data_IF_749621187528
#
_entry.id   IF_749621187528
#
_cell.length_a   1.000
_cell.length_b   1.000
_cell.length_c   1.000
_cell.angle_alpha   90.00
_cell.angle_beta   90.00
_cell.angle_gamma   90.00
#
_symmetry.space_group_name_H-M   'P 1'
#
loop_
_entity.id
_entity.type
_entity.pdbx_description
1 polymer ?
#
# COMPACT_ATOMS: atom_id res chain seq x y z
N UNK A 1 4.78 25.14 29.21
CA UNK A 1 4.08 23.79 28.04
C UNK A 1 3.29 25.00 27.01
N UNK A 2 3.68 25.73 26.25
CA UNK A 2 2.63 25.72 24.72
C UNK A 2 1.98 24.46 24.27
N UNK A 3 1.03 24.65 23.59
CA UNK A 3 0.02 23.69 22.92
C UNK A 3 -0.29 24.60 21.91
N UNK A 4 -0.17 23.76 20.57
CA UNK A 4 -0.09 23.92 19.28
C UNK A 4 -1.40 22.95 18.93
N UNK A 5 -2.27 23.60 17.85
CA UNK A 5 -3.49 23.04 17.05
C UNK A 5 -3.71 23.43 15.80
N UNK A 6 -3.79 22.20 15.27
CA UNK A 6 -3.61 22.43 13.72
C UNK A 6 -5.00 21.58 13.16
N UNK A 7 -5.22 21.80 11.81
CA UNK A 7 -5.96 20.95 11.69
C UNK A 7 -5.33 20.67 10.16
N UNK A 8 -4.96 19.19 9.64
CA UNK A 8 -4.73 18.42 8.95
C UNK A 8 -5.10 17.28 7.83
N UNK A 9 -5.18 16.75 6.81
CA UNK A 9 -6.16 15.90 6.16
C UNK A 9 -5.69 14.78 5.78
N UNK A 10 -4.61 14.65 6.42
CA UNK A 10 -3.64 13.42 6.55
C UNK A 10 -3.78 12.50 6.78
N UNK A 11 -4.00 11.06 6.20
CA UNK A 11 -4.54 9.57 6.51
C UNK A 11 -3.36 8.78 6.01
N UNK A 12 -3.07 7.55 6.95
CA UNK A 12 -3.61 7.35 8.45
C UNK A 12 -2.79 8.03 9.55
N UNK A 13 -2.97 7.79 10.76
CA UNK A 13 -2.81 8.28 11.86
C UNK A 13 -1.47 8.50 11.72
N UNK A 14 -0.38 7.09 11.61
CA UNK A 14 0.92 7.61 11.04
C UNK A 14 1.28 8.32 10.64
N UNK A 15 0.58 9.04 9.27
CA UNK A 15 1.43 10.33 8.70
C UNK A 15 0.90 11.69 9.66
N UNK A 16 0.19 11.49 10.24
CA UNK A 16 0.09 12.94 11.29
C UNK A 16 1.47 12.42 12.31
N UNK A 17 1.90 11.76 12.65
CA UNK A 17 3.12 11.45 13.63
C UNK A 17 4.59 12.31 12.49
N UNK A 18 4.42 11.90 11.59
CA UNK A 18 5.78 11.86 10.46
C UNK A 18 5.77 13.37 10.03
N UNK A 19 4.23 14.36 10.31
CA UNK A 19 4.02 15.58 10.14
C UNK A 19 4.45 16.30 11.18
N UNK A 20 4.45 15.14 12.39
CA UNK A 20 4.59 15.92 13.77
C UNK A 20 5.92 16.37 13.87
N UNK A 21 6.58 15.25 14.19
CA UNK A 21 7.87 14.99 13.18
C UNK A 21 8.95 15.91 12.47
N UNK A 22 8.18 16.25 11.47
CA UNK A 22 9.11 17.28 10.47
C UNK A 22 8.89 18.63 11.18
N UNK A 23 7.74 18.78 11.59
CA UNK A 23 7.35 19.99 12.29
C UNK A 23 8.38 20.46 13.34
N UNK A 24 8.71 19.72 14.09
CA UNK A 24 9.76 19.43 15.08
C UNK A 24 10.73 19.71 15.04
N UNK A 25 11.40 19.27 13.84
CA UNK A 25 12.72 19.34 12.72
C UNK A 25 12.56 20.99 12.67
N UNK A 26 11.81 21.48 12.19
CA UNK A 26 12.02 22.88 12.19
C UNK A 26 11.84 23.91 12.86
N UNK A 27 11.29 23.58 13.95
CA UNK A 27 10.91 24.28 14.95
C UNK A 27 9.33 24.92 15.16
N UNK A 28 8.96 24.29 16.34
CA UNK A 28 7.12 24.54 16.43
C UNK A 28 6.81 26.41 16.27
N UNK A 29 7.62 26.70 17.38
CA UNK A 29 7.79 28.44 17.57
C UNK A 29 7.58 29.32 16.08
N UNK A 30 8.90 28.61 15.25
CA UNK A 30 8.99 29.37 14.01
C UNK A 30 8.05 29.07 12.67
N UNK A 31 7.36 27.33 12.76
CA UNK A 31 6.23 27.21 11.99
C UNK A 31 5.00 27.38 12.65
N UNK A 32 4.36 27.90 13.57
CA UNK A 32 3.39 28.41 14.06
C UNK A 32 3.18 29.84 13.87
N UNK A 33 3.67 30.79 14.03
CA UNK A 33 3.80 32.65 13.33
C UNK A 33 3.56 32.24 11.93
N UNK A 34 3.53 30.61 10.93
CA UNK A 34 3.71 31.47 9.53
C UNK A 34 2.25 30.42 9.12
N UNK A 35 1.96 29.02 10.19
CA UNK A 35 1.27 27.95 9.16
C UNK A 35 -0.05 27.60 10.48
N UNK A 36 -0.08 28.56 11.52
CA UNK A 36 -0.80 27.75 13.12
C UNK A 36 -2.62 27.07 12.43
N UNK A 37 -3.03 27.53 11.63
CA UNK A 37 -4.14 26.92 11.72
C UNK A 37 -5.10 25.78 10.34
N UNK A 38 -3.68 25.90 9.67
CA UNK A 38 -4.84 25.19 8.51
C UNK A 38 -3.40 24.12 7.73
N UNK A 39 -3.10 23.31 7.95
CA UNK A 39 -2.31 22.34 7.42
C UNK A 39 -2.72 21.19 6.29
N UNK A 40 -4.36 21.37 5.39
CA UNK A 40 -4.68 20.83 4.48
C UNK A 40 -4.24 20.82 3.47
N UNK A 41 -3.30 21.73 2.97
CA UNK A 41 -2.69 22.22 1.79
C UNK A 41 -1.57 21.07 1.43
N UNK A 42 -0.99 20.48 2.66
CA UNK A 42 0.18 19.22 2.75
C UNK A 42 -0.60 17.59 2.20
N UNK A 43 0.22 17.58 1.08
CA UNK A 43 -0.31 15.74 0.70
C UNK A 43 0.96 15.18 0.77
N UNK A 44 0.40 13.62 1.00
CA UNK A 44 1.27 12.42 1.14
C UNK A 44 1.80 12.69 -0.46
N UNK A 45 3.03 11.95 -0.81
CA UNK A 45 4.04 11.97 -2.04
C UNK A 45 3.04 10.82 -2.54
N UNK A 46 2.94 10.87 -4.14
CA UNK A 46 2.28 10.03 -4.96
C UNK A 46 2.83 8.35 -4.58
N UNK A 47 1.77 7.16 -4.56
CA UNK A 47 2.26 5.71 -4.12
C UNK A 47 2.73 5.66 -2.20
N UNK A 48 2.60 6.77 -1.92
CA UNK A 48 2.55 6.70 -0.10
C UNK A 48 1.20 7.05 0.83
N UNK A 49 0.44 5.44 0.82
CA UNK A 49 -0.82 5.63 1.55
C UNK A 49 -1.90 7.02 0.75
N UNK A 50 -1.36 6.66 -0.48
CA UNK A 50 -2.29 7.25 -1.92
C UNK A 50 -3.47 7.01 -1.63
N UNK A 51 -4.98 7.59 -0.80
CA UNK A 51 -6.32 7.13 -1.58
C UNK A 51 -6.66 8.45 -2.83
N UNK A 52 -6.85 7.55 -3.65
CA UNK A 52 -7.67 7.60 -5.03
C UNK A 52 -8.89 8.08 -5.07
N UNK A 53 -8.78 9.03 -5.36
CA UNK A 53 -9.80 10.25 -4.97
C UNK A 53 -10.70 9.97 -6.35
N UNK A 54 -11.83 10.96 -6.81
CA UNK A 54 -12.78 10.80 -7.35
C UNK A 54 -13.32 9.47 -8.08
N UNK A 55 -13.58 8.71 -7.28
CA UNK A 55 -13.71 7.19 -7.56
C UNK A 55 -14.81 6.71 -6.12
N UNK A 56 -16.08 6.11 -6.53
CA UNK A 56 -16.96 5.45 -5.66
C UNK A 56 -16.27 4.99 -4.62
N UNK A 57 -15.21 3.81 -4.62
CA UNK A 57 -14.67 3.08 -3.97
C UNK A 57 -13.29 3.30 -3.30
N UNK A 58 -12.96 2.81 -2.38
CA UNK A 58 -12.04 3.00 -1.52
C UNK A 58 -10.55 2.41 -1.61
N UNK A 59 -9.67 3.17 -2.43
CA UNK A 59 -8.63 2.20 -3.31
C UNK A 59 -7.82 2.80 -2.89
N UNK A 60 -6.63 2.52 -2.06
CA UNK A 60 -5.56 3.14 -1.57
C UNK A 60 -3.95 2.56 -2.39
N UNK A 61 -2.96 2.86 -2.55
CA UNK A 61 -1.86 2.91 -3.31
C UNK A 61 -0.63 3.31 -1.95
N UNK A 62 0.30 1.85 -2.25
CA UNK A 62 1.58 1.94 -1.62
C UNK A 62 2.33 1.37 -1.59
N UNK A 63 3.64 1.47 -1.23
CA UNK A 63 5.12 1.36 -1.71
C UNK A 63 5.53 0.59 -0.36
N UNK A 64 4.36 0.00 0.71
CA UNK A 64 4.76 -0.73 1.84
C UNK A 64 5.12 -2.51 0.75
N UNK A 65 6.70 -2.67 1.26
CA UNK A 65 7.71 -3.76 0.68
C UNK A 65 8.15 -4.58 1.77
N UNK A 66 7.89 -4.03 3.29
CA UNK A 66 8.49 -5.29 3.86
C UNK A 66 7.96 -5.14 4.99
N UNK A 67 7.93 -6.37 5.62
CA UNK A 67 7.28 -6.84 7.34
C UNK A 67 6.58 -5.64 7.67
N UNK A 68 7.99 -4.78 8.58
CA UNK A 68 7.18 -3.50 9.16
C UNK A 68 6.15 -2.64 8.64
N UNK A 69 6.64 -2.42 7.38
CA UNK A 69 5.74 -1.28 6.77
C UNK A 69 4.86 -1.94 6.54
N UNK A 70 4.26 -3.04 6.21
CA UNK A 70 2.94 -4.31 5.88
C UNK A 70 2.24 -3.93 7.17
N UNK A 71 2.98 -4.61 8.60
CA UNK A 71 2.09 -4.28 10.28
C UNK A 71 1.19 -3.07 10.44
N UNK A 72 2.48 -2.36 10.07
CA UNK A 72 2.13 -0.54 10.38
C UNK A 72 1.01 -0.55 9.50
N UNK A 73 0.92 -0.31 8.70
CA UNK A 73 0.11 0.23 7.07
C UNK A 73 -1.32 -0.45 7.44
N UNK A 74 -1.39 -2.00 7.59
CA UNK A 74 -2.75 -2.44 7.59
C UNK A 74 -3.07 -2.67 9.01
N UNK A 75 -2.64 -2.84 10.11
CA UNK A 75 -3.25 -2.30 11.16
C UNK A 75 -3.80 -0.81 11.16
N UNK A 76 -2.91 0.13 10.96
CA UNK A 76 -4.03 1.65 10.62
C UNK A 76 -5.09 1.76 9.88
N UNK A 77 -5.21 0.68 8.83
CA UNK A 77 -6.21 0.72 7.65
C UNK A 77 -7.28 0.54 8.19
N UNK A 78 -6.90 -1.31 8.98
CA UNK A 78 -8.12 -1.81 9.89
C UNK A 78 -8.89 -1.10 10.72
N UNK A 79 -8.43 0.09 11.51
CA UNK A 79 -9.63 0.98 11.95
C UNK A 79 -10.50 1.34 11.33
N UNK A 80 -10.55 1.55 10.19
CA UNK A 80 -11.15 2.20 9.42
C UNK A 80 -12.64 1.73 8.16
N UNK A 81 -12.12 0.64 8.15
CA UNK A 81 -12.85 -0.32 6.95
C UNK A 81 -12.50 -1.61 7.56
N UNK A 82 -14.10 -2.39 7.17
CA UNK A 82 -13.96 -3.65 8.21
C UNK A 82 -13.48 -4.86 7.34
N UNK A 83 -13.22 -4.50 5.86
CA UNK A 83 -12.54 -5.95 4.97
C UNK A 83 -11.93 -4.98 4.25
N UNK A 84 -10.65 -5.76 4.31
CA UNK A 84 -9.29 -5.09 3.54
C UNK A 84 -9.56 -6.49 2.55
N UNK A 85 -9.06 -5.88 1.40
CA UNK A 85 -8.58 -6.97 0.15
C UNK A 85 -7.11 -6.42 0.03
N UNK A 86 -6.30 -6.77 -0.52
CA UNK A 86 -5.25 -6.41 -0.82
C UNK A 86 -4.67 -7.14 -2.19
N UNK A 87 -4.08 -6.48 -2.81
CA UNK A 87 -3.23 -6.92 -3.82
C UNK A 87 -1.81 -6.78 -3.66
N UNK A 88 -1.01 -8.15 -3.70
CA UNK A 88 0.47 -8.06 -3.09
C UNK A 88 1.10 -8.43 -3.89
N UNK A 89 2.40 -8.19 -4.37
CA UNK A 89 3.39 -9.09 -5.02
C UNK A 89 4.89 -8.94 -4.06
N UNK A 90 5.85 -10.08 -4.52
CA UNK A 90 7.37 -9.71 -3.45
C UNK A 90 8.20 -9.90 -5.15
N UNK A 91 9.06 -9.17 -4.80
CA UNK A 91 10.19 -8.88 -6.10
C UNK A 91 11.43 -10.16 -5.31
N UNK A 92 11.79 -10.44 -6.75
CA UNK A 92 12.78 -11.50 -7.22
C UNK A 92 14.02 -11.16 -6.85
N UNK A 93 15.32 -11.69 -6.78
CA UNK A 93 16.60 -11.45 -6.64
C UNK A 93 16.53 -10.65 -5.05
N UNK A 94 16.27 -10.87 -4.46
CA UNK A 94 15.90 -9.85 -3.00
C UNK A 94 15.52 -11.31 -1.64
N UNK A 95 16.11 -10.63 -0.45
CA UNK A 95 15.39 -11.71 0.60
C UNK A 95 14.15 -12.34 1.01
N UNK A 96 14.35 -13.59 0.54
CA UNK A 96 13.11 -14.82 0.57
C UNK A 96 12.96 -14.75 1.35
N UNK A 97 13.39 -14.78 3.03
CA UNK A 97 13.22 -14.96 4.33
C UNK A 97 11.66 -13.87 4.65
N UNK A 98 11.91 -12.77 3.99
CA UNK A 98 10.65 -11.83 4.34
C UNK A 98 9.74 -12.55 3.81
N UNK A 99 9.31 -13.33 2.52
CA UNK A 99 8.16 -13.16 2.01
C UNK A 99 6.69 -14.23 2.61
N UNK A 100 7.38 -15.48 3.08
CA UNK A 100 6.25 -15.93 4.41
C UNK A 100 5.89 -15.08 5.31
N UNK A 101 6.19 -14.23 6.17
CA UNK A 101 6.46 -13.52 7.39
C UNK A 101 4.95 -12.23 6.68
N UNK A 102 5.82 -11.65 5.45
CA UNK A 102 4.82 -10.68 4.63
C UNK A 102 3.55 -10.92 4.58
N UNK A 103 3.39 -12.45 4.25
CA UNK A 103 2.23 -12.94 3.87
C UNK A 103 1.61 -13.20 4.87
N UNK A 104 1.77 -13.86 6.33
CA UNK A 104 1.34 -13.78 7.36
C UNK A 104 0.67 -12.80 7.39
N UNK A 105 1.11 -11.59 7.48
CA UNK A 105 0.60 -10.45 8.43
C UNK A 105 -0.01 -9.73 7.51
N UNK A 106 -0.48 -10.08 6.09
CA UNK A 106 -1.48 -10.20 5.25
C UNK A 106 -2.41 -10.41 5.50
N UNK A 107 -2.48 -12.15 5.62
CA UNK A 107 -3.33 -12.70 6.58
C UNK A 107 -4.09 -12.80 7.63
N UNK A 108 -3.41 -12.10 8.29
CA UNK A 108 -4.37 -11.61 9.78
C UNK A 108 -4.48 -10.25 9.99
N UNK A 109 -4.41 -9.90 9.24
CA UNK A 109 -5.09 -8.32 8.41
C UNK A 109 -5.79 -8.21 7.34
N UNK A 110 -6.25 -8.95 6.41
CA UNK A 110 -7.35 -9.17 5.46
C UNK A 110 -7.68 -10.26 5.44
N UNK A 111 -9.29 -9.87 4.54
CA UNK A 111 -10.21 -10.68 4.11
C UNK A 111 -10.04 -11.43 3.38
N UNK A 112 -9.39 -10.65 2.06
CA UNK A 112 -8.96 -11.38 0.90
C UNK A 112 -7.96 -10.92 0.20
N UNK A 113 -7.01 -11.71 -0.62
CA UNK A 113 -5.98 -11.40 -1.01
C UNK A 113 -5.41 -11.84 -2.60
N UNK A 114 -5.15 -10.71 -3.42
CA UNK A 114 -4.30 -11.41 -4.46
C UNK A 114 -2.96 -11.31 -4.84
N UNK A 115 -2.60 -11.97 -4.57
CA UNK A 115 -0.93 -12.68 -4.66
C UNK A 115 -0.40 -12.66 -6.58
N UNK A 116 0.19 -11.68 -6.81
CA UNK A 116 0.56 -10.98 -8.14
C UNK A 116 1.52 -10.78 -7.93
N UNK A 117 2.24 -10.88 -9.36
CA UNK A 117 4.09 -10.09 -9.86
C UNK A 117 4.05 -9.15 -9.32
N UNK A 118 5.33 -8.75 -8.85
CA UNK A 118 6.15 -7.43 -9.31
C UNK A 118 7.13 -7.18 -9.83
N UNK A 119 8.05 -6.88 -9.53
CA UNK A 119 9.50 -6.78 -10.26
C UNK A 119 9.96 -8.19 -9.91
N UNK A 120 9.92 -9.72 -10.40
CA UNK A 120 10.41 -10.58 -10.00
C UNK A 120 11.40 -10.89 -11.27
N UNK A 121 12.34 -9.84 -12.14
CA UNK A 121 13.97 -10.06 -12.13
C UNK A 121 13.99 -11.46 -13.17
N UNK A 122 14.89 -11.82 -12.81
CA UNK A 122 15.49 -13.12 -12.89
C UNK A 122 15.15 -14.79 -12.08
N UNK A 123 13.76 -14.00 -11.15
CA UNK A 123 13.34 -15.03 -10.52
C UNK A 123 12.10 -15.31 -11.15
N UNK A 124 11.85 -16.64 -11.27
CA UNK A 124 10.27 -17.18 -11.90
C UNK A 124 8.93 -17.12 -10.85
N UNK A 125 8.02 -16.75 -10.96
CA UNK A 125 6.79 -15.79 -10.58
C UNK A 125 6.70 -17.40 -9.01
N UNK A 126 6.27 -18.38 -9.80
CA UNK A 126 6.13 -19.61 -9.11
C UNK A 126 7.08 -20.12 -7.97
N UNK A 127 8.35 -19.78 -8.07
CA UNK A 127 9.21 -19.72 -6.60
C UNK A 127 9.05 -18.47 -6.00
N UNK A 128 8.75 -17.24 -6.14
CA UNK A 128 8.42 -16.52 -5.53
C UNK A 128 7.13 -16.70 -4.78
N UNK A 129 5.93 -17.00 -5.15
CA UNK A 129 4.67 -17.49 -4.30
C UNK A 129 4.79 -18.91 -3.60
N UNK A 130 5.35 -19.94 -4.46
CA UNK A 130 6.14 -20.95 -3.14
C UNK A 130 7.06 -20.29 -1.76
N UNK A 131 7.71 -19.53 -1.97
CA UNK A 131 8.41 -19.11 -1.01
C UNK A 131 7.47 -18.67 0.29
N UNK A 132 6.39 -17.27 -0.43
CA UNK A 132 5.58 -16.60 0.56
C UNK A 132 4.34 -17.67 0.95
N UNK A 133 4.11 -18.48 0.13
CA UNK A 133 3.13 -19.74 1.22
C UNK A 133 3.81 -20.43 2.00
N UNK A 134 4.84 -20.48 2.10
CA UNK A 134 6.02 -21.54 3.26
C UNK A 134 5.15 -21.05 4.69
N UNK A 135 4.40 -22.71 5.15
CA UNK A 135 3.71 -21.71 6.71
C UNK A 135 2.14 -21.73 6.07
N UNK A 136 2.04 -20.91 5.55
CA UNK A 136 0.67 -19.98 5.00
C UNK A 136 -0.30 -20.56 4.15
N UNK A 137 -1.19 -21.33 4.43
CA UNK A 137 -1.82 -22.83 3.95
C UNK A 137 -3.21 -22.05 4.32
N UNK A 138 -3.73 -21.15 4.63
CA UNK A 138 -5.10 -21.27 5.39
C UNK A 138 -5.36 -19.14 5.33
N UNK A 139 -6.80 -19.25 4.69
CA UNK A 139 -6.76 -18.15 3.88
C UNK A 139 -7.06 -17.79 2.92
N UNK A 140 -8.17 -16.80 2.45
CA UNK A 140 -8.74 -16.40 0.88
C UNK A 140 -7.55 -15.45 0.34
N UNK A 141 -6.70 -16.72 -0.58
CA UNK A 141 -5.75 -16.39 -1.42
C UNK A 141 -6.22 -16.82 -3.15
N UNK A 142 -5.99 -15.48 -3.53
CA UNK A 142 -6.41 -15.72 -5.12
C UNK A 142 -4.90 -15.96 -5.59
N UNK A 143 -4.48 -16.74 -6.40
CA UNK A 143 -3.07 -16.10 -7.02
C UNK A 143 -3.27 -15.74 -8.89
N UNK A 144 -2.48 -15.07 -9.07
CA UNK A 144 -3.17 -14.48 -10.30
C UNK A 144 -1.47 -14.01 -10.63
N UNK A 145 -0.88 -14.14 -11.38
CA UNK A 145 0.42 -13.44 -12.37
C UNK A 145 0.50 -12.52 -12.92
N UNK A 146 -0.85 -12.14 -13.56
CA UNK A 146 -0.61 -10.55 -13.92
C UNK A 146 -1.48 -9.55 -13.60
N UNK A 147 -0.16 -8.62 -12.76
CA UNK A 147 -0.90 -7.48 -11.61
C UNK A 147 -1.75 -7.20 -12.03
N UNK A 148 -2.22 -6.29 -13.48
CA UNK A 148 -3.26 -5.86 -14.01
C UNK A 148 -4.57 -6.75 -13.62
N UNK A 149 -4.68 -7.68 -13.97
CA UNK A 149 -5.52 -8.65 -13.99
C UNK A 149 -5.81 -9.22 -12.47
N UNK A 150 -5.30 -9.46 -11.67
CA UNK A 150 -5.00 -9.24 -10.03
C UNK A 150 -5.95 -7.62 -9.76
N UNK A 151 -5.38 -6.58 -9.94
CA UNK A 151 -5.99 -5.17 -9.67
C UNK A 151 -7.52 -5.45 -10.31
N UNK A 152 -7.52 -5.69 -11.76
CA UNK A 152 -9.04 -5.60 -11.58
C UNK A 152 -10.08 -6.56 -11.23
N UNK A 153 -9.65 -7.84 -11.02
CA UNK A 153 -10.03 -8.85 -9.77
C UNK A 153 -10.33 -8.86 -8.90
N UNK A 154 -9.66 -7.97 -7.81
CA UNK A 154 -9.46 -7.72 -6.86
C UNK A 154 -10.44 -6.03 -6.44
N UNK A 155 -10.80 -5.43 -7.30
CA UNK A 155 -11.63 -4.33 -6.98
C UNK A 155 -13.23 -4.63 -7.65
N UNK A 156 -13.59 -6.21 -8.28
CA UNK A 156 -14.67 -6.79 -8.06
C UNK A 156 -15.77 -6.76 -6.81
N UNK A 157 -14.59 -7.35 -5.66
CA UNK A 157 -14.61 -7.71 -4.07
C UNK A 157 -15.28 -6.06 -3.48
N UNK A 158 -15.05 -5.35 -4.14
CA UNK A 158 -15.07 -3.66 -3.13
C UNK A 158 -16.63 -3.18 -2.94
N UNK A 159 -16.96 -3.27 -1.81
CA UNK A 159 -18.46 -2.76 -1.27
C UNK A 159 -18.43 -1.23 -0.69
N UNK A 160 -18.87 -0.93 0.19
CA UNK A 160 -19.12 0.30 1.19
C UNK A 160 -18.24 0.36 2.03
N UNK A 161 -18.21 -1.42 2.78
CA UNK A 161 -17.48 -1.03 3.83
C UNK A 161 -16.06 -1.61 3.97
N UNK A 162 -15.68 -2.15 2.49
CA UNK A 162 -14.23 -1.76 2.21
C UNK A 162 -13.23 -1.50 1.57
N UNK A 163 -12.01 -1.45 1.41
CA UNK A 163 -10.83 -1.23 0.92
C UNK A 163 -9.78 -1.66 0.44
N UNK A 164 -9.42 -1.66 -0.92
CA UNK A 164 -8.67 -2.36 -1.82
C UNK A 164 -7.38 -1.79 -1.26
N UNK A 165 -6.29 -2.43 -0.99
CA UNK A 165 -5.03 -2.10 -0.40
C UNK A 165 -3.73 -2.35 -2.11
N UNK A 166 -2.99 -1.94 -2.67
CA UNK A 166 -2.42 -2.33 -3.79
C UNK A 166 -1.01 -1.76 -3.16
N UNK A 167 -0.37 -2.90 -3.27
CA UNK A 167 0.84 -3.13 -2.45
C UNK A 167 2.33 -3.25 -3.21
N UNK A 168 3.54 -2.74 -3.12
CA UNK A 168 4.66 -2.81 -3.55
C UNK A 168 5.14 -2.29 -4.16
N UNK A 169 4.15 -1.40 -5.33
CA UNK A 169 5.03 -0.85 -6.29
C UNK A 169 4.91 0.85 -6.50
N UNK A 170 3.73 1.55 -5.51
CA UNK A 170 3.35 3.23 -5.13
C UNK A 170 3.50 3.31 -6.16
N UNK A 171 4.93 4.28 -6.79
CA UNK A 171 4.58 5.41 -7.30
C UNK A 171 5.55 5.08 -9.14
N UNK A 172 6.03 3.80 -8.56
CA UNK A 172 6.98 3.07 -9.58
C UNK A 172 5.88 2.61 -10.95
N UNK A 173 6.51 3.30 -12.57
CA UNK A 173 6.07 3.14 -13.58
C UNK A 173 6.17 1.90 -14.24
N UNK A 174 7.06 0.76 -13.85
CA UNK A 174 7.80 0.29 -14.35
C UNK A 174 7.68 -1.34 -13.81
N UNK A 175 7.74 -2.71 -14.81
CA UNK A 175 7.87 -3.60 -14.17
C UNK A 175 9.21 -4.66 -14.56
N UNK A 176 9.91 -5.41 -14.01
CA UNK A 176 11.06 -5.71 -14.34
C UNK A 176 10.52 -7.38 -14.24
N UNK A 177 10.93 -8.05 -15.71
CA UNK A 177 10.18 -9.55 -15.58
C UNK A 177 11.50 -10.32 -16.52
N UNK A 178 11.95 -11.34 -15.98
CA UNK A 178 13.47 -11.57 -17.07
C UNK A 178 14.50 -10.72 -17.44
N UNK A 179 14.70 -9.59 -16.54
CA UNK A 179 15.90 -8.68 -17.02
C UNK A 179 15.36 -8.14 -17.87
N UNK A 180 14.26 -7.62 -18.73
CA UNK A 180 13.34 -6.77 -19.06
C UNK A 180 12.40 -5.98 -18.30
N UNK A 181 12.61 -4.47 -19.03
CA UNK A 181 11.44 -3.71 -17.94
C UNK A 181 10.43 -3.15 -19.07
N UNK A 182 9.11 -3.22 -18.58
CA UNK A 182 7.90 -3.14 -19.16
C UNK A 182 7.30 -2.01 -18.22
N UNK A 183 7.00 -1.21 -18.94
CA UNK A 183 5.74 0.07 -18.54
C UNK A 183 4.76 -0.54 -18.12
N UNK A 184 4.44 -0.29 -16.81
CA UNK A 184 3.49 -0.31 -15.77
C UNK A 184 3.44 0.28 -14.53
N UNK A 185 1.68 0.54 -14.25
CA UNK A 185 1.63 1.72 -13.43
C UNK A 185 0.35 0.89 -12.57
N UNK A 186 0.35 1.13 -10.99
CA UNK A 186 -0.80 0.76 -10.43
C UNK A 186 -2.11 1.36 -10.75
N UNK A 187 -2.00 3.14 -10.45
CA UNK A 187 -2.50 3.86 -10.80
C UNK A 187 -3.50 3.93 -12.25
N UNK A 188 -2.19 3.60 -13.50
CA UNK A 188 -2.67 3.62 -14.75
C UNK A 188 -3.98 2.67 -15.09
N UNK A 189 -3.91 1.26 -14.40
CA UNK A 189 -4.94 0.19 -13.96
C UNK A 189 -5.63 0.51 -13.37
N UNK A 190 -6.06 1.60 -12.12
CA UNK A 190 -7.08 1.95 -11.55
C UNK A 190 -7.70 2.93 -12.36
N UNK A 191 -7.17 3.78 -12.85
CA UNK A 191 -7.66 4.75 -13.28
C UNK A 191 -8.42 4.36 -14.83
N UNK A 192 -8.02 3.28 -15.76
CA UNK A 192 -8.50 2.51 -16.85
C UNK A 192 -10.07 1.85 -16.17
N UNK A 193 -10.52 1.27 -14.86
CA UNK A 193 -11.25 0.62 -14.64
C UNK A 193 -12.42 1.47 -14.04
N UNK A 194 -12.06 2.97 -13.87
CA UNK A 194 -12.98 4.22 -13.14
C UNK A 194 -13.25 5.24 -14.65
N UNK A 195 -12.78 4.92 -15.55
CA UNK A 195 -12.59 5.80 -16.79
C UNK A 195 -13.64 5.23 -18.10
#
# INVERSE_FOLDING_TARGET
NKKYKFKCTLFPDFNITNLVFAISSIGFDDFSDKYVNDLSFIKLPKGRTEVINNISKNIIIDYAHNSHSFEVLLCSIKKYFDNLILVVGFGGDRDKSKRAKMLQIALDNSSKIFLTSDNSRSEKFENIIKDAMKGNNEGDITIIEDRKEAIINANKFLDKNSCLLILGKGHEQTQEIDGKIYHFSDHEVVDEIYN
#
